data_IF_806290713913
#
_entry.id   IF_806290713913
#
_cell.length_a   1.000
_cell.length_b   1.000
_cell.length_c   1.000
_cell.angle_alpha   90.00
_cell.angle_beta   90.00
_cell.angle_gamma   90.00
#
_symmetry.space_group_name_H-M   'P 1'
#
loop_
_entity.id
_entity.type
_entity.pdbx_description
1 polymer ?
#
# COMPACT_ATOMS: atom_id res chain seq x y z
N UNK A 1 -17.19 11.82 33.78
CA UNK A 1 -15.66 11.85 33.11
C UNK A 1 -14.86 11.65 34.06
N UNK A 2 -13.69 10.68 33.86
CA UNK A 2 -13.12 10.22 35.39
C UNK A 2 -12.31 11.59 36.08
N UNK A 3 -12.09 11.19 37.32
CA UNK A 3 -11.99 12.31 37.96
C UNK A 3 -10.62 12.37 38.13
N UNK A 4 -9.58 11.70 37.56
CA UNK A 4 -8.00 12.03 37.51
C UNK A 4 -7.64 12.05 36.47
N UNK A 5 -6.61 12.85 35.78
CA UNK A 5 -5.81 12.71 34.37
C UNK A 5 -4.97 11.81 34.10
N UNK A 6 -4.74 11.04 35.56
CA UNK A 6 -4.33 9.86 35.06
C UNK A 6 -5.11 8.62 34.61
N UNK A 7 -6.76 8.80 34.82
CA UNK A 7 -7.15 7.74 34.37
C UNK A 7 -7.61 8.05 32.77
N UNK A 8 -7.84 9.38 32.85
CA UNK A 8 -8.25 10.34 31.34
C UNK A 8 -6.86 10.04 30.92
N UNK A 9 -6.22 9.69 30.94
CA UNK A 9 -4.87 9.16 30.02
C UNK A 9 -5.02 7.54 29.32
N UNK A 10 -6.05 7.25 30.21
CA UNK A 10 -5.99 5.89 29.39
C UNK A 10 -7.38 5.45 28.76
N UNK A 11 -8.04 6.61 28.45
CA UNK A 11 -9.44 7.24 27.94
C UNK A 11 -9.29 7.26 26.20
N UNK A 12 -10.38 6.37 25.79
CA UNK A 12 -10.05 6.58 24.25
C UNK A 12 -11.07 7.44 23.88
N UNK A 13 -11.98 8.22 24.53
CA UNK A 13 -13.07 9.42 24.68
C UNK A 13 -12.88 10.44 23.20
N UNK A 14 -11.30 10.91 23.76
CA UNK A 14 -10.79 11.59 22.55
C UNK A 14 -10.83 11.19 20.91
N UNK A 15 -11.01 9.77 20.46
CA UNK A 15 -10.91 9.26 19.67
C UNK A 15 -12.49 9.20 18.68
N UNK A 16 -12.30 9.46 17.73
CA UNK A 16 -13.48 10.06 16.76
C UNK A 16 -13.20 9.16 15.16
N UNK A 17 -13.49 8.03 15.01
CA UNK A 17 -13.16 6.78 14.09
C UNK A 17 -14.02 7.08 13.13
N UNK A 18 -13.56 6.44 11.87
CA UNK A 18 -14.70 6.46 10.54
C UNK A 18 -13.94 5.07 10.35
N UNK A 19 -14.86 4.21 10.63
CA UNK A 19 -14.59 2.70 9.78
C UNK A 19 -14.61 2.50 8.24
N UNK A 20 -13.60 2.36 7.29
CA UNK A 20 -13.43 2.23 6.16
C UNK A 20 -13.28 0.21 5.64
N UNK A 21 -14.09 -0.07 5.86
CA UNK A 21 -13.69 -1.66 6.05
C UNK A 21 -15.44 -1.77 5.60
N UNK A 22 -15.54 -3.48 5.07
CA UNK A 22 -17.26 -3.83 5.11
C UNK A 22 -16.87 -5.27 5.48
N UNK A 23 -18.26 -6.05 6.07
CA UNK A 23 -18.53 -7.18 6.40
C UNK A 23 -18.01 -7.35 7.69
N UNK A 24 -17.31 -8.76 8.50
CA UNK A 24 -17.49 -8.62 9.79
C UNK A 24 -16.47 -8.11 10.94
N UNK A 25 -15.21 -7.66 10.18
CA UNK A 25 -14.44 -6.68 10.79
C UNK A 25 -14.95 -5.78 10.98
N UNK A 26 -15.92 -5.20 9.99
CA UNK A 26 -16.70 -4.02 10.44
C UNK A 26 -17.33 -3.87 12.11
N UNK A 27 -17.68 -4.82 12.42
CA UNK A 27 -18.66 -4.97 13.22
C UNK A 27 -17.64 -5.21 14.46
N UNK A 28 -16.85 -6.16 14.36
CA UNK A 28 -15.98 -6.01 14.84
C UNK A 28 -15.08 -5.34 15.94
N UNK A 29 -14.79 -4.55 14.66
CA UNK A 29 -14.60 -2.79 14.71
C UNK A 29 -15.31 -1.45 15.83
N UNK A 30 -16.46 -1.89 15.05
CA UNK A 30 -17.14 -0.82 15.58
C UNK A 30 -17.56 -1.73 17.35
N UNK A 31 -17.84 -2.59 17.79
CA UNK A 31 -17.66 -3.74 19.20
C UNK A 31 -16.78 -3.06 19.79
N UNK A 32 -15.32 -3.26 19.38
CA UNK A 32 -14.21 -2.72 19.99
C UNK A 32 -13.92 -0.79 20.42
N UNK A 33 -14.09 -0.52 19.41
CA UNK A 33 -14.94 1.17 19.55
C UNK A 33 -15.32 1.85 20.68
N UNK A 34 -16.76 1.01 20.61
CA UNK A 34 -18.27 1.06 21.66
C UNK A 34 -17.45 0.56 23.07
N UNK A 35 -16.87 -0.54 22.89
CA UNK A 35 -15.99 -0.70 24.74
C UNK A 35 -15.26 0.35 25.04
N UNK A 36 -14.58 0.57 24.15
CA UNK A 36 -12.95 1.34 24.77
C UNK A 36 -13.88 2.81 25.01
N UNK A 37 -14.84 3.26 24.74
CA UNK A 37 -15.56 4.42 24.65
C UNK A 37 -15.31 5.24 23.48
N UNK A 38 -14.58 5.43 22.78
CA UNK A 38 -14.47 5.64 21.52
C UNK A 38 -15.70 6.22 20.44
N UNK A 39 -15.90 7.52 19.84
CA UNK A 39 -16.73 8.02 19.05
C UNK A 39 -16.19 6.87 17.49
N UNK A 40 -17.47 6.16 17.02
CA UNK A 40 -16.97 6.11 15.31
C UNK A 40 -18.45 6.27 14.16
N UNK A 41 -18.01 6.19 13.40
CA UNK A 41 -19.07 5.92 12.22
C UNK A 41 -18.73 5.05 10.86
N UNK A 42 -19.57 4.98 10.07
CA UNK A 42 -18.94 3.80 9.12
C UNK A 42 -19.35 4.43 7.72
N UNK A 43 -18.19 3.74 7.20
CA UNK A 43 -18.50 4.03 5.12
C UNK A 43 -19.34 3.46 4.73
N UNK A 44 -20.50 3.21 3.83
CA UNK A 44 -21.48 2.39 3.00
C UNK A 44 -21.21 2.60 1.59
N UNK A 45 -21.01 1.72 1.47
CA UNK A 45 -20.96 1.53 -0.15
C UNK A 45 -22.59 1.30 -0.53
N UNK A 46 -22.44 2.15 -1.58
CA UNK A 46 -24.20 1.63 -2.00
C UNK A 46 -24.27 0.17 -2.48
N UNK A 47 -23.11 -0.33 -3.59
CA UNK A 47 -23.21 -1.58 -3.39
C UNK A 47 -23.35 -2.68 -2.52
N UNK A 48 -23.23 -2.26 -0.85
CA UNK A 48 -23.22 -2.99 0.05
C UNK A 48 -24.51 -2.42 0.53
N UNK A 49 -25.70 -1.63 0.34
CA UNK A 49 -26.84 -1.37 1.12
C UNK A 49 -28.22 -2.34 0.12
N UNK A 50 -28.79 -2.21 1.10
CA UNK A 50 -29.93 -2.87 1.20
C UNK A 50 -30.79 -3.21 -0.56
N UNK A 51 -30.61 -1.94 -0.85
CA UNK A 51 -30.85 -2.27 -2.31
C UNK A 51 -30.77 -2.81 -3.04
N UNK A 52 -29.79 -3.58 -3.01
CA UNK A 52 -29.27 -5.32 -3.75
C UNK A 52 -29.78 -6.53 -3.70
N UNK A 53 -30.23 -7.49 -4.04
CA UNK A 53 -30.46 -8.46 -3.28
C UNK A 53 -29.23 -9.71 -2.82
N UNK A 54 -29.35 -9.99 -1.55
CA UNK A 54 -28.27 -10.83 -0.95
C UNK A 54 -27.11 -9.83 0.27
N UNK A 55 -27.43 -8.06 0.15
CA UNK A 55 -26.62 -7.31 0.93
C UNK A 55 -26.81 -6.73 1.60
N UNK A 56 -27.03 -7.02 2.95
CA UNK A 56 -27.59 -6.49 4.42
C UNK A 56 -26.38 -6.31 4.73
N UNK A 57 -25.94 -5.36 5.21
CA UNK A 57 -25.22 -4.49 6.27
C UNK A 57 -26.09 -4.90 7.55
N UNK A 58 -25.95 -5.76 8.40
CA UNK A 58 -27.03 -6.24 9.04
C UNK A 58 -26.57 -4.91 10.33
N UNK A 59 -25.58 -4.42 10.49
CA UNK A 59 -24.88 -3.28 11.56
C UNK A 59 -26.03 -2.45 11.41
N UNK A 60 -26.36 -1.91 10.21
CA UNK A 60 -27.41 -0.56 9.84
C UNK A 60 -28.64 -0.81 10.97
N UNK A 61 -29.14 -1.76 11.19
CA UNK A 61 -30.17 -2.37 12.25
C UNK A 61 -29.93 -2.17 13.45
N UNK A 62 -28.73 -2.30 13.99
CA UNK A 62 -27.94 -1.60 15.35
C UNK A 62 -27.83 -0.26 15.06
N UNK A 63 -27.12 0.83 14.10
CA UNK A 63 -26.81 1.73 14.57
C UNK A 63 -28.34 2.46 14.31
N UNK A 64 -28.61 3.47 15.85
CA UNK A 64 -29.51 4.14 15.62
C UNK A 64 -29.29 5.55 14.98
N UNK A 65 -28.51 6.05 15.11
CA UNK A 65 -27.82 7.38 14.88
C UNK A 65 -27.35 7.26 13.34
N UNK A 66 -28.14 7.88 12.34
CA UNK A 66 -27.95 7.55 11.24
C UNK A 66 -27.32 8.44 10.67
N UNK A 67 -26.74 9.82 11.52
CA UNK A 67 -25.63 10.96 11.03
C UNK A 67 -24.15 10.39 11.10
N UNK A 68 -24.07 9.23 11.64
CA UNK A 68 -22.66 8.20 11.70
C UNK A 68 -22.29 6.80 10.48
N UNK A 69 -23.87 7.14 9.49
CA UNK A 69 -23.15 6.35 8.39
C UNK A 69 -23.30 7.32 6.58
N UNK A 70 -21.77 7.04 6.42
CA UNK A 70 -21.73 7.76 5.41
C UNK A 70 -21.72 7.32 4.37
N UNK A 71 -22.68 7.57 2.89
CA UNK A 71 -23.13 6.91 2.16
C UNK A 71 -21.94 7.31 1.09
N UNK A 72 -21.29 6.25 0.28
CA UNK A 72 -20.18 6.66 -1.05
C UNK A 72 -20.79 5.42 -2.13
N UNK A 73 -20.32 5.67 -3.26
CA UNK A 73 -20.50 4.53 -4.45
C UNK A 73 -19.97 3.52 -4.32
N UNK A 74 -18.38 3.44 -4.00
CA UNK A 74 -17.73 2.53 -3.71
C UNK A 74 -16.24 2.50 -2.88
N UNK A 75 -15.73 1.74 -2.73
CA UNK A 75 -14.56 1.72 -1.66
C UNK A 75 -12.79 2.33 -2.42
N UNK A 76 -12.70 1.79 -3.91
CA UNK A 76 -11.65 1.25 -4.02
C UNK A 76 -11.78 2.63 -5.32
N UNK A 77 -12.65 2.50 -6.46
CA UNK A 77 -12.65 3.16 -7.44
C UNK A 77 -12.29 2.00 -8.52
N UNK A 78 -12.44 1.86 -9.64
CA UNK A 78 -12.30 0.72 -10.53
C UNK A 78 -11.10 1.59 -11.70
N UNK A 79 -11.31 2.49 -11.45
CA UNK A 79 -9.60 3.47 -12.19
C UNK A 79 -8.44 3.90 -11.07
N UNK A 80 -7.36 4.08 -11.69
CA UNK A 80 -6.59 5.01 -10.70
C UNK A 80 -7.30 6.55 -10.17
N UNK A 81 -7.57 7.09 -11.21
CA UNK A 81 -8.58 8.27 -10.59
C UNK A 81 -9.25 8.08 -10.48
N UNK A 82 -10.15 7.54 -10.23
CA UNK A 82 -11.32 6.89 -9.56
C UNK A 82 -10.72 6.55 -8.27
N UNK A 83 -9.94 6.00 -8.34
CA UNK A 83 -9.36 5.82 -6.42
C UNK A 83 -8.93 7.29 -6.20
N UNK A 84 -8.66 7.73 -6.38
CA UNK A 84 -7.94 9.26 -6.11
C UNK A 84 -9.34 9.92 -5.97
N UNK A 85 -10.21 9.58 -6.55
CA UNK A 85 -11.15 10.64 -6.02
C UNK A 85 -11.76 10.29 -5.19
N UNK A 86 -11.92 8.54 -5.17
CA UNK A 86 -12.52 8.04 -3.39
C UNK A 86 -11.48 9.06 -2.49
N UNK A 87 -10.51 8.16 -2.49
CA UNK A 87 -9.23 8.95 -1.08
C UNK A 87 -9.74 9.98 -0.64
N UNK A 88 -10.33 10.94 -1.80
CA UNK A 88 -10.43 12.36 -1.28
C UNK A 88 -11.43 12.69 -0.89
N UNK A 89 -12.81 12.32 -1.35
CA UNK A 89 -14.23 11.74 -0.67
C UNK A 89 -13.94 11.42 0.87
N UNK A 90 -13.39 10.09 1.03
CA UNK A 90 -13.14 9.80 2.26
C UNK A 90 -12.66 10.89 3.32
N UNK A 91 -11.76 11.34 2.78
CA UNK A 91 -10.99 12.29 3.78
C UNK A 91 -11.80 13.51 3.90
N UNK A 92 -12.84 14.08 2.94
CA UNK A 92 -13.37 15.19 2.78
C UNK A 92 -14.80 14.85 3.93
N UNK A 93 -15.07 13.32 4.19
CA UNK A 93 -16.50 12.87 5.09
C UNK A 93 -15.70 12.89 6.01
N UNK A 94 -14.23 12.37 6.85
CA UNK A 94 -13.42 12.88 7.47
C UNK A 94 -13.34 13.86 8.17
N UNK A 95 -13.21 14.82 7.58
CA UNK A 95 -12.76 16.05 8.18
C UNK A 95 -14.43 16.79 8.25
N UNK A 96 -15.15 16.72 7.23
CA UNK A 96 -16.78 17.28 7.78
C UNK A 96 -17.30 16.88 8.64
N UNK A 97 -16.83 15.82 9.28
CA UNK A 97 -17.47 15.69 10.42
C UNK A 97 -16.81 15.04 11.91
N UNK A 98 -15.42 15.94 11.60
CA UNK A 98 -14.59 15.72 12.43
C UNK A 98 -14.22 14.71 13.52
N UNK A 99 -14.12 13.49 12.39
CA UNK A 99 -13.32 12.14 12.66
C UNK A 99 -11.89 13.04 12.64
N UNK A 100 -11.56 11.76 13.79
CA UNK A 100 -10.25 12.30 13.97
C UNK A 100 -8.96 11.31 13.70
N UNK A 101 -9.75 9.80 13.22
CA UNK A 101 -8.74 8.92 12.78
C UNK A 101 -9.72 8.15 11.70
N UNK A 102 -9.12 7.18 11.28
CA UNK A 102 -9.46 6.54 9.96
C UNK A 102 -8.78 4.95 9.97
N UNK A 103 -10.04 3.56 10.41
CA UNK A 103 -9.64 2.58 10.15
C UNK A 103 -10.35 1.49 9.09
N UNK A 104 -9.20 0.96 8.63
CA UNK A 104 -9.50 0.41 7.15
C UNK A 104 -9.27 -1.08 7.13
N UNK A 105 -9.37 -1.60 8.50
CA UNK A 105 -9.46 -2.85 8.18
C UNK A 105 -8.58 -3.84 7.42
N UNK A 106 -8.52 -4.75 6.85
CA UNK A 106 -8.02 -5.79 6.27
C UNK A 106 -8.63 -5.56 4.40
N UNK A 107 -7.91 -5.86 3.60
CA UNK A 107 -8.04 -5.94 2.22
C UNK A 107 -8.33 -4.27 1.61
N UNK A 108 -9.21 -4.40 0.33
CA UNK A 108 -9.15 -2.71 0.29
C UNK A 108 -8.18 -1.96 0.14
N UNK A 109 -8.14 -0.61 0.91
CA UNK A 109 -7.10 0.05 0.71
C UNK A 109 -6.24 0.12 2.03
N UNK A 110 -6.26 -0.53 2.71
CA UNK A 110 -5.73 -0.48 4.32
C UNK A 110 -4.21 -0.71 4.18
N UNK A 111 -3.75 -1.47 2.51
CA UNK A 111 -2.70 -1.87 2.42
C UNK A 111 -2.11 -0.78 1.28
N UNK A 112 -2.78 0.14 0.95
CA UNK A 112 -2.66 1.34 -0.49
C UNK A 112 -1.88 2.61 0.40
N UNK A 113 -0.60 2.44 0.16
CA UNK A 113 0.48 3.70 0.20
C UNK A 113 0.04 4.91 0.09
N UNK A 114 -0.79 5.16 -0.95
CA UNK A 114 -1.12 6.52 -1.77
C UNK A 114 -2.72 7.02 -0.62
N UNK A 115 -3.32 5.63 -0.08
CA UNK A 115 -4.34 5.89 0.14
C UNK A 115 -3.88 6.72 2.19
N UNK A 116 -2.55 6.06 2.63
CA UNK A 116 -2.33 6.04 4.00
C UNK A 116 -1.93 7.71 4.01
N UNK A 117 -0.91 7.95 3.29
CA UNK A 117 -0.46 8.85 2.65
C UNK A 117 -0.99 10.42 2.75
N UNK A 118 -2.17 9.98 1.90
CA UNK A 118 -3.03 10.88 1.72
C UNK A 118 -3.67 11.20 3.27
N UNK A 119 -4.13 10.27 4.24
CA UNK A 119 -4.58 10.37 5.46
C UNK A 119 -4.08 11.48 6.17
N UNK A 120 -2.26 10.89 6.25
CA UNK A 120 -1.64 11.84 6.82
C UNK A 120 -1.47 13.34 6.47
N UNK A 121 -0.90 13.05 5.10
CA UNK A 121 -1.20 14.97 4.82
C UNK A 121 -2.80 15.41 4.80
N UNK A 122 -3.56 14.62 5.43
CA UNK A 122 -4.94 15.71 5.50
C UNK A 122 -4.85 15.95 7.24
N UNK A 123 -4.09 15.30 7.95
CA UNK A 123 -3.88 15.45 9.42
C UNK A 123 -5.25 15.18 10.13
N UNK A 124 -5.32 13.70 9.33
CA UNK A 124 -6.26 12.83 10.42
C UNK A 124 -4.95 11.37 10.36
N UNK A 125 -5.47 10.70 11.82
CA UNK A 125 -4.45 9.74 11.83
C UNK A 125 -4.96 8.48 11.64
N UNK A 126 -4.43 7.65 10.53
CA UNK A 126 -4.35 6.09 10.25
C UNK A 126 -4.33 4.97 11.43
N UNK A 127 -5.51 4.36 11.69
CA UNK A 127 -5.25 3.29 12.60
C UNK A 127 -4.57 2.36 11.72
N UNK A 128 -3.08 1.99 12.18
CA UNK A 128 -2.08 1.15 11.13
C UNK A 128 -0.79 1.47 10.87
N UNK A 129 0.46 1.02 9.88
CA UNK A 129 1.26 1.60 9.55
C UNK A 129 1.12 3.07 9.22
N UNK A 130 2.63 3.69 9.46
CA UNK A 130 2.69 5.02 8.67
C UNK A 130 2.90 4.31 7.06
N UNK A 131 2.54 5.32 6.25
CA UNK A 131 2.78 5.65 4.85
C UNK A 131 4.04 4.92 4.30
N UNK A 132 4.97 5.84 5.01
CA UNK A 132 6.64 5.06 4.62
C UNK A 132 6.62 3.43 5.22
N UNK A 133 6.18 2.98 5.98
CA UNK A 133 6.16 1.48 6.14
C UNK A 133 5.30 1.15 4.68
N UNK A 134 4.21 1.03 4.34
CA UNK A 134 3.44 0.78 3.15
C UNK A 134 4.21 0.63 2.00
N UNK A 135 5.70 1.60 1.69
CA UNK A 135 5.88 2.09 0.93
C UNK A 135 7.11 0.99 0.97
N UNK A 136 7.68 0.57 1.80
CA UNK A 136 9.27 -0.20 2.16
C UNK A 136 8.45 -1.69 2.14
N UNK A 137 7.40 -2.14 2.51
CA UNK A 137 7.03 -3.56 3.37
C UNK A 137 6.14 -3.81 2.12
N UNK A 138 5.58 -3.05 1.05
CA UNK A 138 3.77 -3.63 0.14
C UNK A 138 4.61 -4.16 -0.61
N UNK A 139 6.02 -3.99 -1.28
CA UNK A 139 6.31 -4.47 -2.24
C UNK A 139 7.46 -5.55 -1.81
N UNK A 140 7.07 -6.81 -2.00
CA UNK A 140 7.83 -8.18 -1.39
C UNK A 140 9.34 -7.68 -1.63
N UNK A 141 9.93 -7.44 -2.88
CA UNK A 141 11.10 -7.10 -3.42
C UNK A 141 11.99 -6.10 -2.35
N UNK A 142 11.05 -5.06 -2.32
CA UNK A 142 11.66 -4.07 -1.51
C UNK A 142 11.61 -4.65 0.45
N UNK A 143 10.58 -4.98 0.44
CA UNK A 143 10.64 -5.88 2.11
C UNK A 143 12.12 -6.84 2.39
N UNK A 144 12.45 -7.47 1.25
CA UNK A 144 13.09 -8.64 1.07
C UNK A 144 14.69 -7.51 1.07
N UNK A 145 14.81 -6.22 0.35
CA UNK A 145 16.06 -5.46 0.71
C UNK A 145 16.39 -4.97 1.15
N UNK A 146 15.28 -4.43 1.99
CA UNK A 146 15.19 -3.91 3.45
C UNK A 146 16.25 -5.34 4.62
N UNK A 147 15.23 -6.43 4.84
CA UNK A 147 15.47 -7.57 5.22
C UNK A 147 17.29 -7.45 5.42
N UNK A 148 17.61 -7.89 4.17
CA UNK A 148 19.24 -7.86 3.97
C UNK A 148 19.45 -7.38 4.06
N UNK A 149 19.39 -5.80 3.68
CA UNK A 149 20.04 -4.53 4.62
C UNK A 149 20.78 -4.89 6.31
N UNK A 150 19.49 -5.01 6.79
CA UNK A 150 19.64 -4.85 9.24
C UNK A 150 19.86 -6.10 8.86
N UNK A 151 20.20 -7.27 8.44
CA UNK A 151 21.36 -8.22 8.73
C UNK A 151 20.56 -9.37 8.84
N UNK A 152 18.71 -9.39 8.20
CA UNK A 152 17.77 -10.74 8.54
C UNK A 152 17.76 -11.44 7.80
N UNK A 153 18.02 -13.06 7.72
CA UNK A 153 17.93 -13.53 7.07
C UNK A 153 16.44 -14.07 6.30
N UNK A 154 16.74 -14.08 4.40
CA UNK A 154 15.33 -13.76 3.93
C UNK A 154 15.54 -15.23 3.22
N UNK A 155 14.52 -16.08 2.45
CA UNK A 155 14.98 -17.16 1.36
C UNK A 155 15.91 -16.77 0.40
N UNK A 156 17.00 -17.49 -0.35
CA UNK A 156 17.47 -17.26 -1.49
C UNK A 156 16.96 -17.05 -2.50
N UNK A 157 16.96 -15.88 -3.62
CA UNK A 157 16.00 -15.53 -4.35
C UNK A 157 16.94 -14.35 -4.65
N UNK A 158 16.15 -13.90 -6.32
CA UNK A 158 16.28 -13.08 -6.67
C UNK A 158 15.31 -11.76 -7.29
N UNK A 159 15.45 -10.86 -6.80
CA UNK A 159 14.33 -10.09 -6.81
C UNK A 159 14.44 -8.85 -7.67
N UNK A 160 15.22 -8.91 -8.56
CA UNK A 160 15.96 -7.50 -9.23
C UNK A 160 16.34 -8.45 -10.85
N UNK A 161 15.11 -9.15 -11.37
CA UNK A 161 16.13 -10.02 -12.78
C UNK A 161 15.86 -8.91 -13.94
N UNK A 162 15.32 -7.96 -14.14
CA UNK A 162 14.89 -7.33 -15.08
C UNK A 162 15.97 -6.10 -14.89
N UNK A 163 16.34 -5.50 -13.71
CA UNK A 163 17.75 -4.65 -13.37
C UNK A 163 18.51 -6.01 -14.06
N UNK A 164 19.02 -6.58 -13.46
CA UNK A 164 20.29 -7.53 -14.07
C UNK A 164 20.34 -7.73 -15.52
N UNK A 165 19.10 -7.99 -16.09
CA UNK A 165 19.33 -8.07 -17.43
C UNK A 165 18.91 -6.51 -18.69
N UNK A 166 18.73 -5.47 -17.88
CA UNK A 166 19.18 -4.35 -18.64
C UNK A 166 20.40 -4.58 -18.16
N UNK A 167 21.30 -4.67 -16.90
CA UNK A 167 22.89 -4.48 -16.66
C UNK A 167 23.49 -5.50 -17.67
N UNK A 168 22.83 -6.47 -17.54
CA UNK A 168 24.00 -7.21 -18.83
C UNK A 168 23.40 -6.72 -20.17
N UNK A 169 22.82 -6.63 -20.90
CA UNK A 169 22.38 -5.71 -21.61
C UNK A 169 23.13 -4.63 -21.99
N UNK A 170 23.63 -3.78 -21.21
CA UNK A 170 24.26 -2.11 -21.05
C UNK A 170 25.86 -2.85 -20.98
N UNK A 171 25.97 -4.05 -20.36
CA UNK A 171 27.08 -4.03 -20.13
C UNK A 171 28.14 -3.45 -19.03
N UNK A 172 28.31 -2.00 -18.78
CA UNK A 172 28.41 -1.27 -17.72
C UNK A 172 27.82 -0.21 -17.59
N UNK A 173 27.96 0.99 -16.93
CA UNK A 173 27.31 1.52 -16.02
C UNK A 173 27.03 3.22 -17.29
N UNK A 174 28.31 3.10 -18.27
CA UNK A 174 28.65 4.41 -19.35
C UNK A 174 27.84 3.57 -20.54
N UNK A 175 27.51 2.19 -20.97
CA UNK A 175 25.95 1.64 -21.40
C UNK A 175 24.38 2.24 -21.22
N UNK A 176 24.61 2.06 -19.75
CA UNK A 176 23.48 2.70 -19.40
C UNK A 176 22.82 3.78 -19.56
N UNK A 177 23.84 4.86 -19.08
CA UNK A 177 23.93 6.00 -19.66
C UNK A 177 23.82 6.30 -21.39
N UNK A 178 24.19 5.87 -22.11
CA UNK A 178 23.96 5.82 -23.19
C UNK A 178 22.27 5.10 -23.71
N UNK A 179 21.68 4.31 -23.30
CA UNK A 179 20.47 4.16 -23.09
C UNK A 179 19.69 5.04 -22.55
N UNK A 180 20.13 5.75 -21.41
CA UNK A 180 19.28 6.92 -20.85
C UNK A 180 19.07 7.92 -21.74
N UNK A 181 20.38 8.04 -22.71
CA UNK A 181 20.10 9.52 -23.46
C UNK A 181 19.35 8.93 -25.32
N UNK A 182 19.78 7.53 -25.38
CA UNK A 182 19.13 7.33 -26.84
C UNK A 182 17.68 7.64 -26.65
N UNK A 183 16.86 7.04 -25.84
CA UNK A 183 15.31 7.33 -25.49
C UNK A 183 14.93 8.77 -24.75
N UNK A 184 15.96 9.52 -24.58
CA UNK A 184 15.54 10.83 -23.88
C UNK A 184 15.27 10.99 -21.93
N UNK A 185 15.53 10.08 -21.65
CA UNK A 185 15.09 9.39 -20.11
C UNK A 185 15.84 10.60 -19.17
N UNK A 186 14.35 11.43 -18.47
CA UNK A 186 14.92 12.49 -17.60
C UNK A 186 14.97 11.70 -16.09
N UNK A 187 16.06 11.41 -15.92
CA UNK A 187 16.58 10.62 -14.46
C UNK A 187 16.89 12.13 -13.30
N UNK A 188 16.18 12.28 -12.22
CA UNK A 188 16.91 13.76 -12.36
C UNK A 188 17.80 13.36 -10.78
N UNK A 189 17.99 12.03 -10.15
CA UNK A 189 18.61 11.91 -9.53
C UNK A 189 19.84 10.44 -10.06
N UNK A 190 20.35 10.21 -10.85
CA UNK A 190 21.00 9.33 -11.47
C UNK A 190 21.89 8.07 -10.23
N UNK A 191 21.72 7.17 -9.55
CA UNK A 191 22.16 6.01 -8.76
C UNK A 191 23.54 5.66 -9.07
N UNK A 192 24.56 6.22 -8.49
CA UNK A 192 26.07 5.62 -8.41
C UNK A 192 26.37 4.13 -8.26
N UNK A 193 25.08 3.38 -7.71
CA UNK A 193 24.93 1.81 -7.99
C UNK A 193 24.49 1.83 -9.24
N UNK A 194 24.80 0.21 -10.08
CA UNK A 194 24.60 0.22 -11.43
C UNK A 194 23.18 -0.74 -11.31
N UNK A 195 22.61 -1.49 -10.58
CA UNK A 195 22.01 -1.99 -10.75
C UNK A 195 20.57 -1.17 -9.98
N UNK A 196 20.74 0.22 -9.03
CA UNK A 196 19.91 0.80 -8.77
C UNK A 196 19.67 1.93 -9.92
N UNK A 197 20.53 2.18 -11.02
CA UNK A 197 20.63 2.86 -12.22
C UNK A 197 19.86 2.02 -12.71
N UNK A 198 19.89 1.04 -13.44
CA UNK A 198 19.43 0.30 -14.13
C UNK A 198 18.00 0.32 -13.89
N UNK A 199 17.48 0.24 -12.53
CA UNK A 199 16.04 0.12 -11.73
C UNK A 199 15.38 1.67 -12.53
N UNK A 200 16.34 2.73 -12.23
CA UNK A 200 15.34 3.48 -12.77
C UNK A 200 15.26 4.01 -14.16
N UNK A 201 16.07 3.79 -14.60
CA UNK A 201 16.01 3.40 -16.28
C UNK A 201 14.91 2.70 -16.88
N UNK A 202 14.57 1.64 -15.79
CA UNK A 202 13.16 0.45 -16.31
C UNK A 202 11.98 1.14 -16.26
N UNK A 203 12.13 1.56 -14.61
CA UNK A 203 10.85 3.06 -14.74
C UNK A 203 10.50 4.22 -15.42
N UNK A 204 11.73 4.58 -15.84
CA UNK A 204 11.38 5.72 -16.75
C UNK A 204 11.27 4.98 -18.43
N UNK A 205 11.34 3.99 -18.86
CA UNK A 205 10.66 2.95 -20.06
C UNK A 205 9.59 2.59 -19.63
N UNK A 206 8.57 2.12 -18.48
CA UNK A 206 7.44 2.09 -18.30
C UNK A 206 6.67 3.17 -18.32
N UNK A 207 6.88 4.41 -17.98
CA UNK A 207 6.43 5.85 -17.37
C UNK A 207 6.48 6.36 -18.84
N UNK A 208 7.20 5.97 -20.18
CA UNK A 208 7.01 6.49 -21.49
C UNK A 208 6.30 5.32 -22.41
N UNK A 209 6.09 3.95 -21.55
CA UNK A 209 5.82 3.01 -22.81
C UNK A 209 6.72 2.03 -23.31
N UNK A 210 7.96 2.05 -23.16
CA UNK A 210 9.40 2.05 -23.87
C UNK A 210 9.75 0.66 -23.57
N UNK A 211 9.84 -0.74 -23.86
CA UNK A 211 10.45 -1.44 -23.69
C UNK A 211 11.61 -1.89 -23.98
N UNK A 212 12.27 -1.89 -22.70
CA UNK A 212 14.17 -1.76 -22.69
C UNK A 212 14.86 -3.00 -23.05
N UNK A 213 14.02 -4.25 -22.34
CA UNK A 213 13.95 -5.70 -22.53
C UNK A 213 13.03 -6.46 -23.39
N UNK A 214 13.67 -7.61 -23.54
CA UNK A 214 12.25 -8.82 -24.46
C UNK A 214 12.22 -9.59 -23.26
N UNK A 215 11.26 -10.75 -23.08
CA UNK A 215 11.02 -11.77 -22.26
C UNK A 215 11.87 -12.48 -22.45
N UNK A 216 12.55 -12.99 -23.82
CA UNK A 216 13.14 -13.52 -23.96
C UNK A 216 14.97 -13.48 -23.07
N UNK A 217 15.09 -12.09 -23.00
CA UNK A 217 16.23 -11.91 -22.26
C UNK A 217 16.19 -11.82 -21.03
N UNK A 218 15.21 -11.39 -20.49
CA UNK A 218 14.27 -11.58 -19.62
C UNK A 218 14.93 -13.69 -18.69
N UNK A 219 14.32 -14.55 -19.76
CA UNK A 219 14.44 -15.85 -19.50
C UNK A 219 15.75 -16.28 -19.26
N UNK A 220 16.37 -15.93 -20.45
CA UNK A 220 17.86 -16.36 -20.72
C UNK A 220 18.47 -16.03 -19.32
N UNK A 221 18.49 -14.72 -18.56
CA UNK A 221 19.11 -14.37 -17.85
C UNK A 221 18.66 -15.39 -15.80
N UNK A 222 17.46 -15.25 -16.24
CA UNK A 222 16.39 -16.14 -15.06
C UNK A 222 17.01 -17.67 -15.58
N UNK A 223 17.16 -18.04 -16.33
CA UNK A 223 17.69 -19.47 -16.20
C UNK A 223 19.95 -19.59 -15.68
N UNK A 224 20.50 -18.40 -16.25
CA UNK A 224 21.73 -18.59 -15.74
C UNK A 224 21.55 -17.80 -14.22
N UNK A 225 20.84 -17.69 -13.63
CA UNK A 225 21.15 -17.03 -12.12
C UNK A 225 20.45 -17.83 -11.79
N UNK A 226 19.53 -18.92 -11.90
CA UNK A 226 19.12 -20.11 -11.31
C UNK A 226 20.20 -21.16 -11.16
N UNK A 227 21.00 -21.37 -12.45
CA UNK A 227 21.97 -22.01 -12.08
C UNK A 227 22.95 -21.91 -11.24
N UNK A 228 23.12 -20.60 -10.98
CA UNK A 228 24.52 -20.35 -9.66
C UNK A 228 23.77 -20.34 -8.95
N UNK A 229 22.61 -19.98 -8.29
CA UNK A 229 21.91 -20.11 -6.71
C UNK A 229 21.64 -21.75 -6.78
N UNK A 230 20.83 -22.75 -7.60
CA UNK A 230 21.55 -24.10 -6.96
C UNK A 230 23.02 -24.71 -6.81
N UNK A 231 24.26 -24.20 -7.45
CA UNK A 231 25.27 -24.36 -6.87
C UNK A 231 25.69 -23.75 -5.39
N UNK A 232 25.17 -22.40 -5.51
CA UNK A 232 25.62 -22.17 -4.08
C UNK A 232 24.72 -22.50 -3.06
N UNK A 233 23.52 -23.07 -2.98
CA UNK A 233 22.75 -23.49 -2.60
C UNK A 233 21.97 -24.28 -1.77
N UNK A 234 22.91 -25.62 -2.44
CA UNK A 234 22.43 -27.45 -2.71
C UNK A 234 21.26 -27.39 -1.41
N UNK A 235 20.16 -28.00 -1.81
CA UNK A 235 19.01 -28.29 -1.09
C UNK A 235 18.57 -27.98 -0.56
N UNK A 236 18.22 -26.08 -0.42
CA UNK A 236 17.89 -24.76 0.13
C UNK A 236 17.01 -24.87 -0.84
N UNK A 237 15.43 -24.87 -0.11
CA UNK A 237 14.47 -23.68 -1.34
C UNK A 237 14.72 -22.42 -1.57
N UNK A 238 14.51 -22.19 -2.84
CA UNK A 238 15.14 -20.59 -3.23
C UNK A 238 13.51 -19.94 -3.91
N UNK A 239 13.60 -18.74 -4.15
CA UNK A 239 12.31 -17.67 -4.65
C UNK A 239 12.81 -17.37 -5.88
#
# INVERSE_FOLDING_TARGET
MADSEWVAGFSCAHLKVLIVCRGPIRKEAMDVFADLGAGYGILLSEKDSVTYPNTLAPELRVIKDQSRIHRIADYTGSSGEERKARIAQIISIAKENGYTHIFAGYGFMAEDAEFVEAIEKAGVGFIGPASQVHHAAGAKDAAKKLARKIGVSVTPGVDNITSLTLLKKATDINGLRKITEKHNFNIANPSSDAEEFAEQILDAGYAKGIGLITTEEIQAEARSICEKLFKENPGARFR
#
